data_IF_204101100721
#
_entry.id   IF_204101100721
#
_cell.length_a   1.000
_cell.length_b   1.000
_cell.length_c   1.000
_cell.angle_alpha   90.00
_cell.angle_beta   90.00
_cell.angle_gamma   90.00
#
_symmetry.space_group_name_H-M   'P 1'
#
loop_
_entity.id
_entity.type
_entity.pdbx_description
1 polymer ?
#
# COMPACT_ATOMS: atom_id res chain seq x y z
N UNK A 1 -1.15 -5.23 -15.91
CA UNK A 1 -1.82 -4.92 -14.29
C UNK A 1 -2.89 -4.13 -14.53
N UNK A 2 -3.69 -4.34 -13.54
CA UNK A 2 -5.20 -3.04 -13.18
C UNK A 2 -4.59 -2.39 -11.83
N UNK A 3 -5.24 -1.51 -11.62
CA UNK A 3 -4.83 -0.81 -10.44
C UNK A 3 -5.69 -1.35 -9.16
N UNK A 4 -6.41 -1.93 -9.12
CA UNK A 4 -7.10 -2.77 -8.20
C UNK A 4 -6.14 -4.18 -7.85
N UNK A 5 -5.21 -4.83 -9.06
CA UNK A 5 -4.58 -5.91 -8.29
C UNK A 5 -3.26 -5.06 -8.23
N UNK A 6 -2.47 -3.91 -8.50
CA UNK A 6 -1.86 -3.45 -7.77
C UNK A 6 -1.73 -3.20 -6.07
N UNK A 7 -3.09 -2.44 -5.96
CA UNK A 7 -4.00 -1.88 -4.39
C UNK A 7 -3.34 -3.44 -3.85
N UNK A 8 -4.03 -4.53 -4.66
CA UNK A 8 -4.21 -6.22 -3.75
C UNK A 8 -2.65 -6.38 -3.46
N UNK A 9 -2.17 -6.04 -4.21
CA UNK A 9 -0.79 -6.92 -4.56
C UNK A 9 0.28 -6.01 -3.25
N UNK A 10 -0.16 -4.68 -3.45
CA UNK A 10 0.36 -3.69 -1.91
C UNK A 10 0.13 -4.34 -0.85
N UNK A 11 -0.93 -4.25 -0.90
CA UNK A 11 -1.51 -4.65 0.83
C UNK A 11 -1.16 -6.08 1.28
N UNK A 12 -1.43 -7.24 -0.02
CA UNK A 12 -0.70 -8.25 0.32
C UNK A 12 1.14 -8.64 0.60
N UNK A 13 1.79 -7.84 0.34
CA UNK A 13 3.21 -7.67 0.22
C UNK A 13 3.32 -6.62 1.60
N UNK A 14 2.77 -6.06 1.82
CA UNK A 14 2.56 -4.81 3.05
C UNK A 14 2.53 -6.38 5.02
N UNK A 15 1.31 -7.11 4.50
CA UNK A 15 1.01 -7.75 5.47
C UNK A 15 2.35 -8.76 5.87
N UNK A 16 3.08 -9.62 4.52
CA UNK A 16 4.04 -10.31 4.49
C UNK A 16 5.73 -9.32 5.07
N UNK A 17 5.31 -8.35 4.98
CA UNK A 17 6.36 -7.57 6.01
C UNK A 17 6.12 -7.66 7.06
N UNK A 18 4.87 -7.49 7.65
CA UNK A 18 4.60 -7.47 8.68
C UNK A 18 4.94 -9.03 9.83
N UNK A 19 4.28 -10.07 9.28
CA UNK A 19 4.85 -11.34 9.68
C UNK A 19 6.46 -11.63 9.63
N UNK A 20 7.30 -11.14 8.47
CA UNK A 20 8.33 -11.42 8.63
C UNK A 20 9.00 -10.92 10.05
N UNK A 21 8.76 -9.50 9.94
CA UNK A 21 9.15 -8.77 11.16
C UNK A 21 8.72 -9.18 12.52
N UNK A 22 7.56 -9.64 12.63
CA UNK A 22 7.36 -10.29 14.13
C UNK A 22 8.22 -11.34 14.35
N UNK A 23 8.58 -12.40 13.13
CA UNK A 23 9.30 -13.26 13.07
C UNK A 23 11.11 -12.88 13.49
N UNK A 24 11.15 -11.71 12.77
CA UNK A 24 12.48 -11.54 13.26
C UNK A 24 12.96 -10.65 14.35
N UNK A 25 11.68 -10.07 15.24
CA UNK A 25 11.93 -10.07 16.17
C UNK A 25 11.40 -10.74 17.50
N UNK A 26 11.35 -12.36 17.15
CA UNK A 26 11.47 -13.01 18.24
C UNK A 26 12.84 -13.81 18.64
N UNK A 27 13.71 -13.09 17.28
CA UNK A 27 15.21 -13.35 18.32
C UNK A 27 16.13 -12.30 17.70
N UNK A 28 15.97 -11.12 17.06
CA UNK A 28 16.28 -10.02 17.30
C UNK A 28 16.07 -8.91 18.02
N UNK A 29 16.49 -8.60 19.26
CA UNK A 29 15.57 -7.84 20.10
C UNK A 29 16.53 -6.82 21.03
N UNK A 30 17.54 -6.45 19.79
CA UNK A 30 18.93 -5.50 20.60
C UNK A 30 18.01 -3.80 20.22
N UNK A 31 18.96 -3.05 20.61
CA UNK A 31 18.68 -1.62 20.26
C UNK A 31 18.51 -1.24 18.98
N UNK A 32 19.37 -2.06 17.97
CA UNK A 32 19.44 -1.59 16.70
C UNK A 32 18.01 -2.40 16.19
N UNK A 33 17.27 -3.18 16.64
CA UNK A 33 16.08 -3.84 16.27
C UNK A 33 14.62 -2.89 16.61
N UNK A 34 15.28 -2.25 17.71
CA UNK A 34 14.02 -0.81 18.40
C UNK A 34 14.41 0.32 17.07
N UNK A 35 15.57 0.45 16.88
CA UNK A 35 15.76 1.42 15.88
C UNK A 35 14.80 0.76 14.66
N UNK A 36 15.22 -0.09 13.97
CA UNK A 36 14.41 -0.67 12.81
C UNK A 36 13.30 -0.42 12.75
N UNK A 37 12.68 -0.64 13.97
CA UNK A 37 10.94 -0.72 14.07
C UNK A 37 10.66 1.08 13.74
N UNK A 38 11.22 1.73 15.15
CA UNK A 38 10.91 2.95 14.43
C UNK A 38 10.61 3.67 13.43
N UNK A 39 12.52 3.67 12.92
CA UNK A 39 12.30 4.38 11.44
C UNK A 39 11.82 3.42 10.15
N UNK A 40 11.68 2.14 9.63
CA UNK A 40 11.75 1.74 9.13
C UNK A 40 10.16 1.47 8.95
N UNK A 41 9.90 0.05 9.87
CA UNK A 41 8.82 -0.37 9.83
C UNK A 41 7.16 0.20 9.86
N UNK A 42 7.58 1.27 11.36
CA UNK A 42 6.59 2.03 11.70
C UNK A 42 5.78 3.36 10.56
N UNK A 43 6.82 3.86 9.57
CA UNK A 43 6.55 4.85 8.89
C UNK A 43 5.78 4.38 7.71
N UNK A 44 5.97 3.02 7.37
CA UNK A 44 5.83 2.22 6.16
C UNK A 44 4.02 2.11 6.16
N UNK A 45 3.19 1.89 7.14
CA UNK A 45 1.89 1.80 7.16
C UNK A 45 1.60 2.71 7.03
N UNK A 46 1.37 4.46 7.52
CA UNK A 46 1.26 5.52 7.15
C UNK A 46 1.33 5.67 5.44
N UNK A 47 2.81 5.34 4.78
CA UNK A 47 3.23 5.75 3.48
C UNK A 47 2.37 4.63 2.54
N UNK A 48 1.95 3.48 2.98
CA UNK A 48 1.26 2.29 2.23
C UNK A 48 -0.30 2.53 2.46
N UNK A 49 -0.50 3.37 2.83
CA UNK A 49 -2.13 3.47 3.09
C UNK A 49 -2.14 4.98 2.01
N UNK A 50 -1.18 5.50 2.12
CA UNK A 50 -1.62 7.32 1.40
C UNK A 50 -1.39 6.59 -0.25
N UNK A 51 -0.32 5.67 -0.35
CA UNK A 51 -0.34 5.23 -1.60
C UNK A 51 -1.45 4.27 -1.94
N UNK A 52 -2.16 3.58 -1.31
CA UNK A 52 -3.57 2.95 -1.75
C UNK A 52 -4.65 3.65 -2.02
N UNK A 53 -4.79 4.75 -1.60
CA UNK A 53 -5.87 5.98 -1.58
C UNK A 53 -5.63 6.59 -2.60
N UNK A 54 -4.31 7.11 -3.12
CA UNK A 54 -3.58 7.41 -4.26
C UNK A 54 -4.29 6.56 -5.38
N UNK A 55 -4.12 4.79 -5.68
CA UNK A 55 -4.41 4.21 -5.97
C UNK A 55 -5.94 4.35 -6.65
N UNK A 56 -6.85 4.33 -5.32
CA UNK A 56 -8.05 3.89 -5.28
C UNK A 56 -8.75 5.88 -6.01
N UNK A 57 -8.27 6.92 -5.89
CA UNK A 57 -8.35 8.22 -6.33
C UNK A 57 -8.08 8.70 -7.93
N UNK A 58 -7.07 7.28 -8.56
CA UNK A 58 -6.90 7.36 -9.93
C UNK A 58 -7.68 6.64 -10.70
N UNK A 59 -7.83 5.11 -10.06
CA UNK A 59 -9.07 4.10 -10.70
C UNK A 59 -10.61 4.99 -10.82
N UNK A 60 -10.93 6.21 -9.86
CA UNK A 60 -12.23 7.11 -9.97
C UNK A 60 -12.04 7.83 -10.66
N UNK A 61 -10.80 8.82 -10.93
CA UNK A 61 -10.71 9.50 -11.91
C UNK A 61 -10.87 9.02 -13.10
N UNK A 62 -10.06 7.88 -13.50
CA UNK A 62 -10.36 7.20 -14.72
C UNK A 62 -11.87 6.54 -15.41
N UNK A 63 -12.38 6.27 -14.27
CA UNK A 63 -13.98 5.99 -14.60
C UNK A 63 -14.93 7.15 -14.49
N UNK A 64 -14.28 8.14 -14.20
CA UNK A 64 -14.80 9.65 -14.73
C UNK A 64 -15.26 9.92 -15.98
N UNK A 65 -13.74 10.32 -16.54
CA UNK A 65 -13.24 10.46 -17.75
C UNK A 65 -14.44 9.52 -18.45
N UNK A 66 -14.03 8.28 -18.70
CA UNK A 66 -14.62 7.69 -19.40
C UNK A 66 -16.37 7.70 -19.41
N UNK A 67 -17.14 7.57 -18.41
CA UNK A 67 -18.11 8.34 -18.52
C UNK A 67 -18.59 9.73 -19.17
N UNK A 68 -17.30 10.44 -18.87
CA UNK A 68 -17.46 11.93 -19.47
C UNK A 68 -18.11 11.74 -20.86
N UNK A 69 -16.55 11.29 -21.63
CA UNK A 69 -16.39 11.43 -22.89
C UNK A 69 -16.66 10.24 -23.42
N UNK A 70 -18.18 9.29 -23.21
CA UNK A 70 -18.70 8.23 -23.87
C UNK A 70 -19.91 8.51 -23.90
N UNK A 71 -20.58 9.20 -23.29
CA UNK A 71 -21.91 9.86 -23.35
C UNK A 71 -21.96 11.03 -23.99
N UNK A 72 -21.25 11.67 -25.18
CA UNK A 72 -21.12 12.43 -26.27
C UNK A 72 -20.79 12.00 -27.57
N UNK A 73 -21.99 10.94 -27.72
CA UNK A 73 -21.98 10.38 -28.99
C UNK A 73 -23.34 9.82 -29.28
N UNK A 74 -24.90 10.60 -28.81
CA UNK A 74 -25.98 10.53 -28.49
C UNK A 74 -26.52 11.69 -29.67
#
# INVERSE_FOLDING_TARGET
>A
MSASSAKANLMDAHKKLRLAWERARSSWSDENAALFQREVIDPLEGRINAAIKGVDHVVELMRRVRQECGDDGG
#
